data_IF_562679322688
#
_entry.id   IF_562679322688
#
_cell.length_a   1.000
_cell.length_b   1.000
_cell.length_c   1.000
_cell.angle_alpha   90.00
_cell.angle_beta   90.00
_cell.angle_gamma   90.00
#
_symmetry.space_group_name_H-M   'P 1'
#
loop_
_entity.id
_entity.type
_entity.pdbx_description
1 polymer ?
#
# COMPACT_ATOMS: atom_id res chain seq x y z
N UNK A 1 16.21 -18.78 11.30
CA UNK A 1 15.96 -18.56 9.81
C UNK A 1 15.71 -17.19 9.50
N UNK A 2 17.02 -16.72 8.98
CA UNK A 2 17.16 -15.74 8.26
C UNK A 2 16.60 -15.36 6.76
N UNK A 3 15.91 -15.80 6.41
CA UNK A 3 15.13 -15.11 4.80
C UNK A 3 15.42 -13.62 4.76
N UNK A 4 16.20 -13.18 3.77
CA UNK A 4 16.10 -11.44 3.08
C UNK A 4 15.31 -11.18 3.31
N UNK A 5 15.55 -10.55 4.37
CA UNK A 5 13.88 -9.08 4.85
C UNK A 5 13.10 -8.26 3.66
N UNK A 6 13.94 -8.27 2.72
CA UNK A 6 13.65 -7.75 1.23
C UNK A 6 13.08 -8.97 0.73
N UNK A 7 13.22 -10.06 0.82
CA UNK A 7 11.96 -11.16 -0.14
C UNK A 7 10.97 -10.87 0.77
N UNK A 8 10.88 -11.02 1.87
CA UNK A 8 9.18 -11.22 2.62
C UNK A 8 8.45 -9.68 2.37
N UNK A 9 9.52 -8.11 2.22
CA UNK A 9 8.87 -7.40 2.23
C UNK A 9 8.24 -7.49 0.61
N UNK A 10 8.88 -7.71 -0.74
CA UNK A 10 8.11 -8.14 -1.48
C UNK A 10 7.64 -9.59 -1.77
N UNK A 11 7.19 -10.27 -1.02
CA UNK A 11 6.33 -11.63 -1.20
C UNK A 11 5.49 -11.28 -2.09
N UNK A 12 5.12 -12.31 -2.73
CA UNK A 12 4.06 -12.91 -3.96
C UNK A 12 2.93 -13.04 -3.62
N UNK A 13 2.87 -13.55 -2.52
CA UNK A 13 1.86 -14.14 -1.35
C UNK A 13 1.17 -12.48 -0.41
N UNK A 14 2.13 -11.84 -0.61
CA UNK A 14 1.47 -10.23 0.13
C UNK A 14 0.46 -9.63 -0.21
N UNK A 15 -0.68 -9.13 0.57
CA UNK A 15 -1.59 -8.55 0.27
C UNK A 15 -1.69 -7.38 -0.43
N UNK A 16 -0.21 -6.71 -0.59
CA UNK A 16 0.05 -5.09 -1.24
C UNK A 16 0.67 -5.40 -2.88
N UNK A 17 1.00 -7.03 -2.65
CA UNK A 17 1.47 -6.99 -4.10
C UNK A 17 1.01 -6.99 -5.36
N UNK A 18 -0.52 -7.12 -5.50
CA UNK A 18 -1.02 -6.95 -6.48
C UNK A 18 -1.28 -4.98 -6.61
N UNK A 19 -0.93 -4.31 -5.99
CA UNK A 19 -1.46 -3.12 -5.97
C UNK A 19 -0.01 -2.35 -5.93
N UNK A 20 1.41 -3.28 -6.34
CA UNK A 20 2.40 -2.74 -6.34
C UNK A 20 2.56 -3.23 -7.69
N UNK A 21 2.39 -4.29 -8.22
CA UNK A 21 1.89 -4.53 -10.01
C UNK A 21 1.48 -3.32 -10.29
N UNK A 22 0.33 -2.90 -10.02
CA UNK A 22 -0.46 -2.06 -10.98
C UNK A 22 0.18 -0.90 -11.00
N UNK A 23 0.98 -0.39 -9.58
CA UNK A 23 1.65 0.56 -9.96
C UNK A 23 3.13 0.45 -11.19
N UNK A 24 3.62 -0.42 -10.99
CA UNK A 24 4.69 -1.37 -11.35
C UNK A 24 4.21 -0.89 -13.15
N UNK A 25 3.06 -1.16 -13.49
CA UNK A 25 2.46 -1.21 -14.82
C UNK A 25 1.91 0.50 -15.26
N UNK A 26 1.78 0.58 -13.97
CA UNK A 26 1.51 2.42 -14.33
C UNK A 26 2.78 3.11 -14.70
N UNK A 27 4.61 2.42 -13.80
CA UNK A 27 5.14 3.20 -14.49
C UNK A 27 5.88 2.87 -15.99
N UNK A 28 5.81 2.04 -16.33
CA UNK A 28 6.08 1.17 -17.65
C UNK A 28 5.68 1.98 -19.18
N UNK A 29 3.95 2.01 -18.66
CA UNK A 29 2.93 2.00 -19.74
C UNK A 29 2.50 3.31 -19.74
N UNK A 30 2.50 4.24 -18.20
CA UNK A 30 1.61 5.49 -18.51
C UNK A 30 2.85 6.16 -18.01
N UNK A 31 4.31 6.24 -17.56
CA UNK A 31 5.36 7.51 -17.41
C UNK A 31 5.42 7.93 -18.74
N UNK A 32 5.09 7.82 -20.11
CA UNK A 32 5.52 8.49 -20.90
C UNK A 32 4.19 8.59 -21.68
N UNK A 33 3.91 10.14 -22.25
CA UNK A 33 2.79 10.63 -22.04
C UNK A 33 3.38 11.93 -23.76
N UNK A 34 2.53 11.61 -24.85
CA UNK A 34 3.51 12.22 -26.40
C UNK A 34 4.82 12.71 -26.07
N UNK A 35 5.54 11.15 -25.92
CA UNK A 35 7.04 11.13 -26.30
C UNK A 35 7.41 12.23 -25.09
N UNK A 36 7.28 12.53 -23.86
CA UNK A 36 7.79 13.39 -22.59
C UNK A 36 7.46 12.41 -21.72
N UNK A 37 8.54 11.96 -20.69
CA UNK A 37 8.60 11.63 -19.71
C UNK A 37 7.79 12.32 -17.97
N UNK A 38 6.42 11.96 -18.03
CA UNK A 38 5.98 12.34 -16.58
C UNK A 38 6.59 12.02 -15.45
N UNK A 39 7.46 12.72 -15.02
CA UNK A 39 8.51 12.55 -14.01
C UNK A 39 7.25 12.40 -12.59
N UNK A 40 6.58 13.57 -12.34
CA UNK A 40 5.38 13.15 -11.02
C UNK A 40 4.60 11.88 -11.42
N UNK A 41 4.49 11.47 -12.79
CA UNK A 41 3.97 9.73 -12.45
C UNK A 41 5.22 8.54 -11.81
N UNK A 42 6.07 8.63 -12.57
CA UNK A 42 7.17 8.02 -12.17
C UNK A 42 7.47 8.40 -10.63
N UNK A 43 7.84 9.47 -9.97
CA UNK A 43 8.22 9.84 -8.85
C UNK A 43 7.35 8.96 -7.68
N UNK A 44 5.48 9.37 -7.71
CA UNK A 44 4.62 8.81 -7.36
C UNK A 44 4.57 7.17 -7.40
N UNK A 45 5.11 6.56 -8.61
CA UNK A 45 4.38 5.10 -8.12
C UNK A 45 5.42 4.63 -8.09
N UNK A 46 6.94 4.78 -7.69
CA UNK A 46 8.29 4.18 -6.61
C UNK A 46 7.93 4.81 -5.31
N UNK A 47 7.34 5.71 -4.84
CA UNK A 47 7.01 6.86 -3.65
C UNK A 47 5.84 5.24 -3.35
N UNK A 48 4.80 4.89 -3.90
CA UNK A 48 3.93 4.14 -3.79
C UNK A 48 4.14 2.57 -3.39
N UNK A 49 4.88 2.26 -4.38
CA UNK A 49 5.78 0.44 -4.52
C UNK A 49 6.73 0.37 -3.19
N UNK A 50 7.49 1.44 -2.53
CA UNK A 50 7.85 1.13 -1.38
C UNK A 50 7.37 1.59 -0.16
N UNK A 51 6.31 2.53 -0.23
CA UNK A 51 5.50 2.48 1.07
C UNK A 51 4.48 1.06 1.46
N UNK A 52 4.06 0.22 0.09
CA UNK A 52 3.74 -0.30 0.24
C UNK A 52 4.53 -2.12 0.70
N UNK A 53 5.57 -1.37 -0.12
CA UNK A 53 6.73 -2.94 0.54
C UNK A 53 7.15 -2.45 1.83
N UNK A 54 7.40 -1.48 2.60
CA UNK A 54 7.53 -1.01 4.10
C UNK A 54 6.36 -1.74 4.75
N UNK A 55 5.17 -1.46 4.28
CA UNK A 55 3.69 -1.70 4.90
C UNK A 55 3.78 -3.62 5.11
N UNK A 56 4.27 -4.24 4.15
CA UNK A 56 4.22 -5.56 4.00
C UNK A 56 5.45 -5.33 4.93
N UNK A 57 6.80 -5.31 4.88
CA UNK A 57 7.24 -5.54 6.25
C UNK A 57 7.57 -5.31 7.42
N UNK A 58 6.91 -4.27 7.69
CA UNK A 58 6.07 -3.49 9.54
C UNK A 58 5.67 -5.04 9.32
N UNK A 59 4.37 -5.46 8.56
CA UNK A 59 3.20 -6.35 9.48
C UNK A 59 4.32 -7.97 9.74
N UNK A 60 5.40 -8.49 8.39
CA UNK A 60 5.93 -9.54 8.57
C UNK A 60 7.11 -9.81 9.15
N UNK A 61 8.05 -8.81 8.94
CA UNK A 61 9.68 -8.94 9.70
C UNK A 61 10.12 -8.05 10.87
N UNK A 62 9.17 -6.85 11.30
CA UNK A 62 9.55 -6.00 12.08
C UNK A 62 8.77 -6.38 13.32
N UNK A 63 7.53 -7.12 13.02
CA UNK A 63 6.79 -7.14 13.62
C UNK A 63 5.54 -5.90 14.65
N UNK A 64 5.45 -4.88 13.66
CA UNK A 64 4.77 -3.80 14.42
C UNK A 64 3.19 -3.65 13.58
N UNK A 65 2.71 -4.38 13.55
CA UNK A 65 1.55 -4.81 12.63
C UNK A 65 0.60 -3.30 12.32
N UNK A 66 0.15 -3.03 13.29
CA UNK A 66 -0.04 -1.51 13.80
C UNK A 66 0.60 -0.43 12.91
N UNK A 67 1.55 -0.42 12.79
CA UNK A 67 2.58 0.66 11.74
C UNK A 67 2.40 -0.04 10.52
N UNK A 68 2.50 -1.51 10.16
CA UNK A 68 2.16 -2.24 9.01
C UNK A 68 0.92 -1.58 7.90
N UNK A 69 -0.49 -1.27 8.73
CA UNK A 69 -1.41 -1.62 8.93
C UNK A 69 -1.68 0.31 8.35
N UNK A 70 -1.40 1.11 8.90
CA UNK A 70 -1.39 2.38 8.80
C UNK A 70 -0.68 3.31 7.63
N UNK A 71 0.53 2.51 7.01
CA UNK A 71 1.58 2.44 5.80
C UNK A 71 0.80 2.05 5.52
N UNK A 72 -0.45 0.86 5.06
CA UNK A 72 -0.72 0.63 3.86
C UNK A 72 -2.15 0.88 2.99
N UNK A 73 -2.75 1.80 4.77
CA UNK A 73 -3.95 2.45 4.40
C UNK A 73 -3.48 3.85 3.87
N UNK A 74 -2.45 4.25 4.42
CA UNK A 74 -1.87 6.03 3.49
C UNK A 74 -1.37 5.41 1.79
N UNK A 75 -0.59 4.68 1.85
CA UNK A 75 -0.50 4.06 0.39
C UNK A 75 -2.05 3.49 -0.45
N UNK A 76 -2.67 2.92 0.02
CA UNK A 76 -4.16 2.78 -0.71
C UNK A 76 -4.89 4.04 -0.89
N UNK A 77 -5.25 4.98 0.20
CA UNK A 77 -5.82 6.57 0.06
C UNK A 77 -4.50 7.32 -1.34
N UNK A 78 -3.77 7.58 -1.01
CA UNK A 78 -2.38 7.91 -1.97
C UNK A 78 -2.64 7.34 -3.23
N UNK A 79 -2.68 6.35 -3.07
CA UNK A 79 -3.48 5.06 -5.16
C UNK A 79 -4.82 5.88 -5.39
N UNK A 80 -6.31 5.88 -4.14
CA UNK A 80 -7.34 6.38 -4.38
C UNK A 80 -7.81 7.75 -4.78
N UNK A 81 -7.01 8.28 -4.07
CA UNK A 81 -6.92 10.27 -4.20
C UNK A 81 -5.94 11.19 -5.59
N UNK A 82 -4.64 10.07 -5.47
CA UNK A 82 -3.58 10.48 -6.45
C UNK A 82 -4.03 11.06 -7.83
N UNK A 83 -4.98 10.25 -8.63
CA UNK A 83 -4.93 10.90 -9.88
C UNK A 83 -6.05 12.25 -9.91
N UNK A 84 -7.20 12.41 -8.38
CA UNK A 84 -7.59 13.63 -8.50
C UNK A 84 -6.81 15.25 -8.28
N UNK A 85 -5.24 14.90 -8.05
CA UNK A 85 -4.66 15.81 -8.01
C UNK A 85 -3.25 15.97 -8.98
N UNK A 86 -3.85 15.14 -9.89
CA UNK A 86 -3.18 14.98 -11.55
C UNK A 86 -1.71 13.96 -10.95
N UNK A 87 -1.38 13.19 -9.63
CA UNK A 87 0.16 12.90 -9.02
C UNK A 87 0.20 11.30 -9.67
N UNK A 88 -0.70 10.91 -9.79
CA UNK A 88 -1.52 9.49 -10.59
C UNK A 88 -1.59 9.37 -11.79
N UNK A 89 -1.52 8.59 -13.33
CA UNK A 89 -1.63 8.59 -14.55
C UNK A 89 -2.42 7.19 -14.65
N UNK A 90 -3.44 6.25 -13.42
CA UNK A 90 -3.76 5.00 -14.09
C UNK A 90 -4.94 5.11 -15.03
N UNK A 91 -5.25 6.07 -15.79
CA UNK A 91 -6.41 6.77 -16.44
C UNK A 91 -6.20 5.36 -17.91
N UNK A 92 -5.15 4.96 -18.50
CA UNK A 92 -4.76 4.49 -19.58
C UNK A 92 -4.39 2.86 -18.89
N UNK A 93 -5.09 2.60 -17.95
CA UNK A 93 -4.89 1.03 -17.58
C UNK A 93 -5.99 0.48 -17.21
N UNK A 94 -7.05 2.13 -16.40
CA UNK A 94 -8.02 1.46 -16.30
C UNK A 94 -9.18 2.56 -15.64
N UNK A 95 -10.29 2.34 -16.12
CA UNK A 95 -11.28 3.02 -16.13
C UNK A 95 -11.36 3.52 -14.52
N UNK A 96 -11.68 5.15 -13.91
CA UNK A 96 -11.43 6.01 -13.08
C UNK A 96 -12.53 4.74 -12.05
N UNK A 97 -13.49 4.38 -12.21
CA UNK A 97 -14.37 3.71 -11.25
C UNK A 97 -13.40 2.37 -10.95
N UNK A 98 -13.19 1.90 -11.91
CA UNK A 98 -12.25 0.72 -11.45
C UNK A 98 -10.98 1.04 -10.27
N UNK A 99 -10.17 1.98 -10.39
CA UNK A 99 -9.45 2.76 -9.51
C UNK A 99 -10.21 2.97 -8.07
N UNK A 100 -10.98 3.40 -8.08
CA UNK A 100 -11.67 3.66 -7.07
C UNK A 100 -12.23 2.18 -6.39
N UNK A 101 -12.66 1.35 -6.71
CA UNK A 101 -13.43 0.49 -6.35
C UNK A 101 -11.71 0.11 -5.48
N UNK A 102 -10.82 -0.77 -6.40
CA UNK A 102 -9.69 -1.01 -6.16
C UNK A 102 -8.87 -0.49 -4.39
N UNK A 103 -8.85 0.74 -4.94
CA UNK A 103 -8.33 1.59 -3.60
C UNK A 103 -8.96 1.64 -2.66
N UNK A 104 -10.71 2.12 -2.76
CA UNK A 104 -11.16 1.60 -1.34
C UNK A 104 -11.56 0.42 -0.69
N UNK A 105 -11.16 -0.93 -1.70
CA UNK A 105 -11.16 -1.80 -1.02
C UNK A 105 -9.86 -2.35 -0.37
N UNK A 106 -9.02 -2.05 -0.98
CA UNK A 106 -7.44 -1.98 -0.01
C UNK A 106 -7.44 -0.84 1.30
N UNK A 107 -7.78 0.00 1.15
CA UNK A 107 -8.11 1.01 1.97
C UNK A 107 -8.99 0.31 2.95
N UNK A 108 -9.97 -0.16 3.15
CA UNK A 108 -11.21 -0.81 3.81
C UNK A 108 -10.42 -2.00 4.25
N UNK A 109 -9.67 -3.13 3.82
CA UNK A 109 -9.12 -4.26 4.19
C UNK A 109 -7.91 -3.77 5.44
N UNK A 110 -7.30 -2.61 4.72
CA UNK A 110 -6.19 -1.85 5.92
C UNK A 110 -6.39 -1.27 6.79
N UNK A 111 -8.16 -0.59 7.08
CA UNK A 111 -8.74 0.12 8.37
C UNK A 111 -9.00 -1.03 9.17
N UNK A 112 -9.83 -2.05 8.74
CA UNK A 112 -9.89 -3.11 9.17
C UNK A 112 -8.97 -3.57 10.13
N UNK A 113 -7.93 -3.99 9.34
CA UNK A 113 -6.24 -4.28 10.23
C UNK A 113 -6.04 -3.63 10.93
N UNK A 114 -6.13 -2.34 10.84
CA UNK A 114 -5.91 -1.50 12.00
C UNK A 114 -6.71 -1.37 13.09
N UNK A 115 -8.05 -1.53 12.84
CA UNK A 115 -8.63 -1.63 13.60
C UNK A 115 -8.19 -2.75 15.06
N UNK A 116 -8.70 -3.95 14.06
CA UNK A 116 -8.35 -5.24 14.87
C UNK A 116 -7.11 -5.22 15.86
N UNK A 117 -6.07 -4.69 14.98
CA UNK A 117 -4.52 -4.91 15.76
C UNK A 117 -4.84 -3.53 17.38
N UNK A 118 -5.47 -2.90 16.64
CA UNK A 118 -5.60 -1.88 18.04
C UNK A 118 -6.19 -2.25 19.06
N UNK A 119 -7.82 -2.91 18.79
CA UNK A 119 -8.75 -3.59 20.02
C UNK A 119 -8.04 -4.51 20.51
N UNK A 120 -7.03 -5.57 20.16
CA UNK A 120 -6.23 -6.82 20.43
C UNK A 120 -5.20 -6.05 21.30
N UNK A 121 -4.52 -4.85 21.21
CA UNK A 121 -3.63 -4.44 21.75
C UNK A 121 -4.20 -3.43 23.03
N UNK A 122 -5.56 -3.26 22.68
CA UNK A 122 -6.10 -2.32 24.25
C UNK A 122 -6.68 -3.53 25.36
N UNK A 123 -7.29 -4.55 24.05
CA UNK A 123 -7.49 -5.82 25.43
C UNK A 123 -6.51 -6.32 25.84
N UNK A 124 -5.68 -6.28 25.48
CA UNK A 124 -4.01 -7.13 26.29
C UNK A 124 -3.38 -6.34 27.50
N UNK A 125 -4.00 -4.90 26.69
CA UNK A 125 -3.22 -3.75 28.05
C UNK A 125 -4.51 -3.93 29.70
N UNK A 126 -5.89 -3.96 28.99
CA UNK A 126 -6.53 -4.03 30.15
C UNK A 126 -6.68 -5.56 30.74
N UNK A 127 -5.80 -6.58 30.30
CA UNK A 127 -5.72 -7.78 30.89
C UNK A 127 -4.19 -7.54 31.94
N UNK A 128 -3.15 -6.86 31.79
CA UNK A 128 -2.29 -6.51 32.39
C UNK A 128 -1.83 -5.54 33.77
N UNK A 129 -3.18 -5.04 33.44
CA UNK A 129 -3.90 -4.05 34.79
C UNK A 129 -4.55 -4.79 36.05
N UNK A 130 -5.01 -5.95 35.72
CA UNK A 130 -6.46 -6.41 36.60
C UNK A 130 -5.00 -7.73 37.66
N UNK A 131 -4.11 -7.76 37.26
CA UNK A 131 -2.56 -8.28 38.48
C UNK A 131 -1.52 -7.86 39.24
#
# INVERSE_FOLDING_TARGET
MGGNSSREMMSPYAVNTPLIGICFTSLLFNSVQGGTLRSSNLYNNFILIYLLGISTGCSTVLQKPVLGAQLGFLASFCFTIGPNFRLLYTRRLFPDYVRYAIGTAYMTYHGLQWYREKTYFEDAMEDEEEN
#
